data_IF_229361700735
#
_entry.id   IF_229361700735
#
_cell.length_a   1.000
_cell.length_b   1.000
_cell.length_c   1.000
_cell.angle_alpha   90.00
_cell.angle_beta   90.00
_cell.angle_gamma   90.00
#
_symmetry.space_group_name_H-M   'P 1'
#
loop_
_entity.id
_entity.type
_entity.pdbx_description
1 polymer ?
#
# COMPACT_ATOMS: atom_id res chain seq x y z
N UNK A 1 -6.41 -15.23 5.07
CA UNK A 1 -7.35 -13.75 4.51
C UNK A 1 -7.65 -14.12 2.84
N UNK A 2 -6.47 -14.32 1.86
CA UNK A 2 -7.21 -14.06 0.04
C UNK A 2 -8.02 -14.95 -0.42
N UNK A 3 -7.76 -15.99 0.25
CA UNK A 3 -8.35 -17.50 -0.62
C UNK A 3 -9.91 -17.13 -0.87
N UNK A 4 -10.70 -16.72 0.67
CA UNK A 4 -11.87 -16.08 0.63
C UNK A 4 -12.41 -15.46 -0.28
N UNK A 5 -11.19 -13.79 -0.72
CA UNK A 5 -12.44 -13.06 -1.41
C UNK A 5 -12.06 -13.98 -3.09
N UNK A 6 -11.13 -14.52 -3.41
CA UNK A 6 -11.07 -14.81 -4.60
C UNK A 6 -12.13 -15.47 -5.21
N UNK A 7 -12.71 -16.33 -4.06
CA UNK A 7 -13.51 -17.57 -4.57
C UNK A 7 -15.22 -16.77 -4.69
N UNK A 8 -15.42 -15.14 -3.85
CA UNK A 8 -16.58 -14.51 -3.86
C UNK A 8 -16.00 -13.55 -5.18
N UNK A 9 -15.12 -13.75 -6.20
CA UNK A 9 -14.16 -12.68 -7.06
C UNK A 9 -13.42 -12.01 -6.33
N UNK A 10 -12.44 -10.89 -7.68
CA UNK A 10 -11.49 -10.48 -7.48
C UNK A 10 -11.89 -9.33 -6.42
N UNK A 11 -10.85 -9.56 -5.49
CA UNK A 11 -10.52 -8.35 -4.11
C UNK A 11 -10.73 -6.99 -5.02
N UNK A 12 -12.10 -6.02 -4.36
CA UNK A 12 -11.54 -4.69 -4.65
C UNK A 12 -10.05 -4.15 -4.19
N UNK A 13 -9.32 -4.99 -4.00
CA UNK A 13 -7.55 -4.49 -3.34
C UNK A 13 -6.67 -5.16 -4.78
N UNK A 14 -7.24 -5.48 -5.75
CA UNK A 14 -6.67 -6.43 -6.79
C UNK A 14 -5.93 -7.36 -6.63
N UNK A 15 -6.08 -7.73 -5.49
CA UNK A 15 -5.36 -9.18 -5.01
C UNK A 15 -6.20 -10.68 -5.55
N UNK A 16 -5.83 -11.76 -5.75
CA UNK A 16 -6.84 -12.82 -6.50
C UNK A 16 -5.57 -14.09 -5.87
N UNK A 17 -6.52 -15.70 -6.19
CA UNK A 17 -5.67 -16.74 -6.00
C UNK A 17 -4.73 -17.15 -6.48
N UNK A 18 -4.31 -16.63 -7.66
CA UNK A 18 -3.45 -16.90 -8.21
C UNK A 18 -1.84 -16.24 -8.35
N UNK A 19 -1.76 -14.94 -7.48
CA UNK A 19 -0.71 -14.89 -7.28
C UNK A 19 0.34 -15.55 -6.33
N UNK A 20 0.27 -16.77 -6.00
CA UNK A 20 1.17 -17.35 -4.93
C UNK A 20 1.30 -16.91 -3.55
N UNK A 21 2.00 -17.45 -2.82
CA UNK A 21 2.52 -16.67 -1.67
C UNK A 21 2.46 -15.30 -1.64
N UNK A 22 2.17 -14.51 -0.34
CA UNK A 22 2.83 -13.40 -0.77
C UNK A 22 2.78 -12.81 0.71
N UNK A 23 4.31 -12.31 0.71
CA UNK A 23 4.58 -11.60 2.01
C UNK A 23 4.50 -9.99 2.17
N UNK A 24 4.11 -10.03 3.50
CA UNK A 24 3.90 -8.43 3.91
C UNK A 24 4.66 -8.15 4.79
N UNK A 25 5.60 -6.99 4.47
CA UNK A 25 6.20 -6.40 5.29
C UNK A 25 5.93 -4.71 5.80
N UNK A 26 6.16 -5.13 7.26
CA UNK A 26 5.34 -4.01 8.35
C UNK A 26 6.93 -3.65 8.87
N UNK A 27 7.39 -2.49 8.50
CA UNK A 27 8.04 -1.18 9.57
C UNK A 27 7.53 -0.57 10.43
N UNK A 28 7.76 -0.99 11.76
CA UNK A 28 7.26 -0.73 13.25
C UNK A 28 8.61 -0.08 13.95
N UNK A 29 8.51 0.96 13.65
CA UNK A 29 9.46 1.83 14.83
C UNK A 29 8.77 2.39 15.90
N UNK A 30 9.19 2.45 16.78
CA UNK A 30 9.18 3.53 18.03
C UNK A 30 10.57 4.26 18.06
N UNK A 31 10.36 5.69 18.89
CA UNK A 31 11.65 6.15 19.20
C UNK A 31 11.47 7.06 20.33
N UNK A 32 12.31 7.46 21.09
CA UNK A 32 12.42 8.34 22.27
C UNK A 32 12.02 10.28 22.00
N UNK A 33 13.16 10.28 21.37
CA UNK A 33 12.50 12.10 21.22
C UNK A 33 12.09 12.38 19.80
N UNK A 34 11.30 13.00 19.82
CA UNK A 34 10.37 14.09 18.49
C UNK A 34 11.54 14.38 17.48
N UNK A 35 12.82 15.09 17.65
CA UNK A 35 14.01 15.00 16.90
C UNK A 35 14.44 14.16 15.91
N UNK A 36 14.08 12.97 16.57
CA UNK A 36 14.90 11.83 15.74
C UNK A 36 13.66 11.43 14.34
N UNK A 37 12.54 11.96 14.78
CA UNK A 37 11.43 11.81 13.79
C UNK A 37 12.05 11.75 12.23
N UNK A 38 12.53 13.04 11.73
CA UNK A 38 12.95 13.27 10.40
C UNK A 38 14.08 12.02 9.85
N UNK A 39 15.35 11.72 11.09
CA UNK A 39 16.14 10.68 10.77
C UNK A 39 15.97 9.39 10.45
N UNK A 40 14.62 8.93 11.46
CA UNK A 40 13.76 7.80 11.11
C UNK A 40 12.71 7.82 9.77
N UNK A 41 12.41 8.57 9.46
CA UNK A 41 11.84 9.11 8.79
C UNK A 41 12.35 8.52 6.99
N UNK A 42 13.58 9.02 6.86
CA UNK A 42 14.73 9.21 5.76
C UNK A 42 15.41 7.50 6.04
N UNK A 43 15.62 6.86 7.06
CA UNK A 43 16.24 5.56 7.01
C UNK A 43 15.06 4.79 6.63
N UNK A 44 13.66 4.86 6.97
CA UNK A 44 12.55 3.70 6.01
C UNK A 44 12.36 3.96 4.94
N UNK A 45 12.82 5.43 4.33
CA UNK A 45 12.59 5.47 2.72
C UNK A 45 13.53 4.79 2.31
N UNK A 46 14.87 4.97 2.88
CA UNK A 46 16.09 4.28 2.53
C UNK A 46 15.78 2.34 2.24
N UNK A 47 15.52 1.88 3.31
CA UNK A 47 14.89 0.45 3.53
C UNK A 47 13.72 0.17 2.62
N UNK A 48 13.02 0.79 2.29
CA UNK A 48 12.22 0.41 1.44
C UNK A 48 12.41 0.63 0.04
N UNK A 49 13.10 1.72 -0.62
CA UNK A 49 13.74 1.78 -1.86
C UNK A 49 14.47 0.20 -1.94
N UNK A 50 15.87 0.14 -1.10
CA UNK A 50 16.53 -0.64 -1.23
C UNK A 50 16.16 -2.30 -1.04
N UNK A 51 14.83 -1.97 -0.23
CA UNK A 51 13.93 -3.44 -0.32
C UNK A 51 13.19 -3.99 -1.88
N UNK A 52 12.75 -2.58 -2.16
CA UNK A 52 12.04 -2.73 -3.77
C UNK A 52 13.06 -3.06 -4.51
N UNK A 53 13.87 -2.34 -4.31
CA UNK A 53 15.40 -3.26 -5.54
C UNK A 53 15.62 -4.40 -5.70
N UNK A 54 16.21 -4.66 -4.49
CA UNK A 54 16.08 -6.29 -4.26
C UNK A 54 14.95 -7.11 -4.62
N UNK A 55 13.67 -6.86 -4.15
CA UNK A 55 12.58 -7.79 -4.79
C UNK A 55 12.28 -7.98 -6.09
N UNK A 56 13.02 -6.76 -6.79
CA UNK A 56 12.46 -6.57 -8.44
C UNK A 56 14.11 -7.48 -9.05
N UNK A 57 15.15 -7.45 -8.14
CA UNK A 57 16.44 -8.17 -8.92
C UNK A 57 15.89 -10.07 -8.70
N UNK A 58 15.31 -9.83 -7.68
CA UNK A 58 14.92 -11.29 -7.96
C UNK A 58 14.11 -11.99 -8.39
N UNK A 59 12.85 -11.18 -9.01
CA UNK A 59 11.59 -11.35 -10.16
C UNK A 59 10.65 -11.83 -9.10
N UNK A 60 10.44 -11.55 -7.65
CA UNK A 60 9.81 -11.94 -7.13
C UNK A 60 8.88 -10.52 -6.54
N UNK A 61 8.82 -9.45 -7.06
CA UNK A 61 8.05 -8.01 -7.14
C UNK A 61 6.94 -8.69 -7.12
N UNK A 62 6.11 -7.89 -6.16
CA UNK A 62 4.16 -7.49 -6.20
C UNK A 62 3.83 -6.06 -5.60
N UNK A 63 3.07 -5.46 -6.92
CA UNK A 63 2.78 -4.17 -7.27
C UNK A 63 1.80 -3.58 -5.46
N UNK A 64 1.32 -5.20 -4.42
CA UNK A 64 0.32 -4.49 -3.95
C UNK A 64 0.74 -3.87 -2.64
N UNK A 65 0.76 -3.43 -1.79
CA UNK A 65 0.91 -2.51 -0.96
C UNK A 65 -0.04 -2.08 0.07
N UNK A 66 0.23 -2.56 1.34
CA UNK A 66 -1.55 -2.67 2.76
C UNK A 66 -1.31 -1.33 3.24
N UNK A 67 -2.74 -1.02 2.76
CA UNK A 67 -3.03 0.61 2.81
C UNK A 67 -3.35 1.03 3.92
N UNK A 68 -3.87 -0.04 4.72
CA UNK A 68 -3.99 0.29 6.65
C UNK A 68 -2.79 0.84 6.97
N UNK A 69 -1.77 0.50 6.99
CA UNK A 69 -0.06 0.56 7.31
C UNK A 69 0.34 1.60 6.13
N UNK A 70 -0.09 2.14 5.23
CA UNK A 70 1.13 3.00 4.12
C UNK A 70 1.29 4.31 5.36
N UNK A 71 2.75 4.77 4.67
CA UNK A 71 3.38 5.81 5.35
C UNK A 71 2.71 6.83 4.09
N UNK A 72 2.86 8.27 4.35
CA UNK A 72 2.29 9.36 3.10
C UNK A 72 2.91 9.20 1.86
N UNK A 73 3.99 8.73 2.18
CA UNK A 73 4.86 9.11 0.72
C UNK A 73 5.15 7.69 0.12
N UNK A 74 3.97 6.84 0.16
CA UNK A 74 3.29 5.16 -0.39
C UNK A 74 2.54 5.51 -1.00
N UNK A 75 2.20 4.77 -2.41
CA UNK A 75 1.00 5.06 -3.33
C UNK A 75 0.47 3.13 -3.53
N UNK A 76 -0.50 2.93 -2.51
CA UNK A 76 -1.16 1.27 -2.24
C UNK A 76 -2.14 1.58 -3.37
N UNK A 77 -2.83 2.31 -3.43
CA UNK A 77 -4.00 2.36 -4.74
C UNK A 77 -3.69 2.07 -6.01
N UNK A 78 -1.92 2.42 -6.42
CA UNK A 78 -1.89 2.02 -7.91
C UNK A 78 -1.19 0.78 -7.88
N UNK A 79 -1.08 -0.79 -6.66
CA UNK A 79 -0.65 -1.58 -6.50
C UNK A 79 -2.02 -2.38 -6.85
N UNK A 80 -3.28 -1.95 -6.64
CA UNK A 80 -4.43 -2.82 -7.23
C UNK A 80 -4.94 -3.24 -8.42
N UNK A 81 -3.88 -2.48 -9.49
CA UNK A 81 -4.25 -2.68 -11.15
C UNK A 81 -5.12 -1.44 -10.94
N UNK A 82 -5.08 -1.10 -12.77
CA UNK A 82 -5.61 -0.56 -13.89
C UNK A 82 -7.10 -0.17 -13.38
N UNK A 83 -7.77 -1.30 -13.43
CA UNK A 83 -8.72 -1.94 -13.46
C UNK A 83 -9.61 -1.27 -12.23
N UNK A 84 -8.99 -1.61 -11.04
CA UNK A 84 -9.89 -1.36 -9.64
C UNK A 84 -9.20 -0.18 -9.13
N UNK A 85 -8.13 0.47 -9.39
CA UNK A 85 -8.08 2.27 -9.42
C UNK A 85 -8.74 3.27 -9.87
N UNK A 86 -9.39 2.66 -11.23
CA UNK A 86 -10.60 2.98 -12.68
C UNK A 86 -11.84 2.92 -11.76
N UNK A 87 -11.93 1.81 -11.48
CA UNK A 87 -13.05 1.71 -10.48
C UNK A 87 -13.52 2.56 -9.30
N UNK A 88 -12.14 2.47 -8.26
CA UNK A 88 -11.73 3.61 -7.05
C UNK A 88 -12.29 5.14 -7.49
N UNK A 89 -11.82 5.46 -8.66
CA UNK A 89 -11.66 6.75 -8.92
C UNK A 89 -13.12 7.32 -9.41
N UNK A 90 -13.50 6.42 -10.17
CA UNK A 90 -15.38 6.65 -10.61
C UNK A 90 -15.93 6.18 -9.54
N UNK A 91 -16.01 5.52 -8.99
CA UNK A 91 -16.64 5.83 -7.39
C UNK A 91 -16.74 7.08 -6.57
N UNK A 92 -15.34 7.32 -6.77
CA UNK A 92 -15.45 8.93 -5.68
C UNK A 92 -15.50 9.79 -6.17
N UNK A 93 -15.91 10.38 -7.30
CA UNK A 93 -16.50 11.22 -8.16
C UNK A 93 -18.26 10.84 -8.08
N UNK A 94 -18.53 9.80 -7.85
CA UNK A 94 -20.12 9.84 -7.99
C UNK A 94 -20.74 9.67 -6.73
N UNK A 95 -19.30 9.83 -5.23
CA UNK A 95 -20.44 10.08 -3.97
C UNK A 95 -20.05 11.91 -3.97
N UNK A 96 -21.29 12.85 -4.31
CA UNK A 96 -20.93 13.77 -3.88
C UNK A 96 -20.61 14.18 -2.40
N UNK A 97 -20.20 13.67 -1.17
CA UNK A 97 -19.62 13.89 -0.21
C UNK A 97 -18.41 13.89 -0.25
N UNK A 98 -17.13 14.85 -0.34
CA UNK A 98 -16.01 15.41 0.39
C UNK A 98 -15.75 15.08 2.09
N UNK A 99 -16.24 14.02 2.34
CA UNK A 99 -16.43 13.91 3.70
C UNK A 99 -15.07 13.40 4.22
N UNK A 100 -13.80 12.97 3.49
CA UNK A 100 -12.87 12.41 3.64
C UNK A 100 -11.47 12.93 3.33
N UNK A 101 -11.23 14.59 3.44
CA UNK A 101 -10.06 15.05 3.81
C UNK A 101 -9.68 15.60 4.86
N UNK A 102 -8.90 15.01 5.54
CA UNK A 102 -8.66 15.77 7.15
C UNK A 102 -7.96 17.32 7.26
N UNK A 103 -8.40 18.25 7.38
CA UNK A 103 -7.69 19.66 7.45
C UNK A 103 -6.60 19.55 7.90
N UNK A 104 -5.22 19.78 7.20
CA UNK A 104 -4.48 19.72 7.70
C UNK A 104 -4.20 21.63 8.81
N UNK A 105 -3.39 21.07 9.29
CA UNK A 105 -3.42 22.56 10.01
C UNK A 105 -1.91 23.04 10.01
#
# INVERSE_FOLDING_TARGET
MFRASARAGDSSMGLNGTNGNLFNVLLATTWAENKDGMLIELQARRMFTRFKAEVERLGVTNPYVYLNYTASWQDPISGYGANKKAFLRRTNVSGGLKLFVGRET
#
